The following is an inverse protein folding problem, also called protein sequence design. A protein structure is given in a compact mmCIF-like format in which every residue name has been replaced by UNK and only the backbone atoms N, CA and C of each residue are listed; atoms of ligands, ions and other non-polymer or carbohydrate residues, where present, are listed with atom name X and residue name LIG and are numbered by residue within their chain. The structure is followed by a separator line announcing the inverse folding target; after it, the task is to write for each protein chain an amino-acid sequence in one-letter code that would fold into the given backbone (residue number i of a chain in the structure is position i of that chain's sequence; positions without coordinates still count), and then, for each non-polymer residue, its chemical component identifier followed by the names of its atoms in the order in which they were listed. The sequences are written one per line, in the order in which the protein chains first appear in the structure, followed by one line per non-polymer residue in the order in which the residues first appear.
data_IF_991254603980
#
_entry.id   IF_991254603980
#
_cell.length_a   1.000
_cell.length_b   1.000
_cell.length_c   1.000
_cell.angle_alpha   90.00
_cell.angle_beta   90.00
_cell.angle_gamma   90.00
#
_symmetry.space_group_name_H-M   'P 1'
#
loop_
_entity.id
_entity.type
_entity.pdbx_description
1 polymer ?
#
# COMPACT_ATOMS: atom_id res chain seq x y z
N UNK A 1 -1.27 7.40 -10.59
CA UNK A 1 -2.16 7.74 -10.96
C UNK A 1 -3.11 9.26 -9.77
N UNK A 2 -2.82 10.64 -9.75
CA UNK A 2 -3.37 11.52 -9.35
C UNK A 2 -5.46 10.96 -9.33
N UNK A 3 -5.60 11.12 -8.00
CA UNK A 3 -7.24 10.31 -7.80
C UNK A 3 -7.92 11.33 -7.75
N UNK A 4 -7.26 13.16 -7.45
CA UNK A 4 -7.77 14.28 -7.14
C UNK A 4 -8.94 14.05 -5.97
N UNK A 5 -8.71 13.04 -5.19
CA UNK A 5 -9.43 12.90 -3.48
C UNK A 5 -9.93 11.55 -3.80
N UNK A 6 -9.34 10.71 -2.90
CA UNK A 6 -9.03 8.73 -2.85
C UNK A 6 -10.21 9.08 -1.95
N UNK A 7 -11.69 7.81 -2.25
CA UNK A 7 -12.77 7.70 -1.45
C UNK A 7 -13.02 5.87 -1.74
N UNK A 8 -13.56 5.38 -0.74
CA UNK A 8 -13.62 4.17 -0.71
C UNK A 8 -13.86 3.31 -1.95
N UNK A 9 -14.48 4.11 -2.84
CA UNK A 9 -15.40 3.45 -4.37
C UNK A 9 -13.84 3.76 -5.24
N UNK A 10 -13.50 4.86 -5.16
CA UNK A 10 -11.85 4.85 -6.72
C UNK A 10 -10.75 3.83 -5.70
N UNK A 11 -10.63 4.03 -4.39
CA UNK A 11 -9.97 2.82 -4.17
C UNK A 11 -9.77 1.63 -4.25
N UNK A 12 -11.32 0.64 -4.18
CA UNK A 12 -12.35 -0.35 -4.63
C UNK A 12 -11.80 -0.44 -6.54
N UNK A 13 -12.10 0.66 -6.94
CA UNK A 13 -11.66 0.38 -8.47
C UNK A 13 -9.98 0.30 -9.06
N UNK A 14 -9.14 0.73 -7.85
CA UNK A 14 -7.84 0.91 -8.14
C UNK A 14 -7.30 -0.72 -7.97
N UNK A 15 -7.66 -1.42 -6.39
CA UNK A 15 -7.46 -2.54 -6.09
C UNK A 15 -7.97 -3.49 -6.95
N UNK A 16 -8.80 -3.44 -7.93
CA UNK A 16 -9.60 -4.11 -8.97
C UNK A 16 -9.07 -4.22 -9.82
N UNK A 17 -8.14 -3.56 -10.58
CA UNK A 17 -6.66 -3.97 -11.44
C UNK A 17 -5.97 -4.81 -11.12
N UNK A 18 -5.97 -5.51 -9.87
CA UNK A 18 -4.95 -6.41 -9.82
C UNK A 18 -3.16 -6.22 -9.59
N UNK A 19 -2.90 -4.85 -9.98
CA UNK A 19 -1.37 -4.06 -9.37
C UNK A 19 -0.99 -4.71 -8.37
N UNK A 20 0.66 -5.18 -8.39
CA UNK A 20 0.95 -5.63 -7.08
C UNK A 20 1.15 -4.55 -6.29
N UNK A 21 1.25 -3.15 -6.80
CA UNK A 21 1.96 -1.56 -6.32
C UNK A 21 0.95 -1.14 -6.67
N UNK A 22 0.68 0.17 -6.30
CA UNK A 22 -0.26 1.21 -6.82
C UNK A 22 0.32 2.43 -6.13
N UNK A 23 0.49 3.31 -7.13
CA UNK A 23 1.11 4.56 -6.82
C UNK A 23 -0.07 5.56 -6.86
N UNK A 24 -0.32 6.81 -5.83
CA UNK A 24 -1.22 7.29 -5.84
C UNK A 24 -0.91 9.07 -5.25
N UNK A 25 -1.42 9.84 -5.99
CA UNK A 25 -1.73 11.13 -5.40
C UNK A 25 -2.81 12.05 -5.53
N UNK A 26 -2.52 12.73 -4.70
CA UNK A 26 -3.61 13.80 -4.05
C UNK A 26 -4.74 12.79 -3.79
N UNK A 27 -4.13 12.42 -1.73
CA UNK A 27 -5.58 11.44 -1.47
C UNK A 27 -6.78 11.99 -0.72
N UNK A 28 -6.09 13.54 -1.08
CA UNK A 28 -7.15 14.71 -0.14
C UNK A 28 -7.45 14.27 1.53
N UNK A 29 -6.48 13.23 2.31
CA UNK A 29 -7.30 12.51 3.34
C UNK A 29 -6.53 12.79 4.76
N UNK A 30 -6.93 13.11 5.36
CA UNK A 30 -6.26 13.12 7.05
C UNK A 30 -5.45 12.10 7.31
N UNK A 31 -4.43 11.52 8.16
CA UNK A 31 -3.58 10.06 8.80
C UNK A 31 -4.77 9.34 9.53
N UNK A 32 -5.98 9.66 10.12
CA UNK A 32 -7.29 9.42 10.51
C UNK A 32 -7.71 8.42 9.40
N UNK A 33 -8.19 9.05 8.46
CA UNK A 33 -9.25 8.96 7.51
C UNK A 33 -8.49 7.77 6.83
N UNK A 34 -7.03 7.76 6.34
CA UNK A 34 -6.39 7.11 5.19
C UNK A 34 -6.45 5.70 6.28
N UNK A 35 -5.91 6.08 7.22
CA UNK A 35 -5.91 4.46 8.69
C UNK A 35 -7.16 3.69 8.37
N UNK A 36 -7.98 4.42 8.33
CA UNK A 36 -9.29 3.57 8.47
C UNK A 36 -9.64 3.06 7.23
N UNK A 37 -9.47 3.68 5.65
CA UNK A 37 -9.92 2.62 4.79
C UNK A 37 -9.60 1.16 4.91
N UNK A 38 -10.51 0.37 4.20
CA UNK A 38 -10.17 -1.13 4.03
C UNK A 38 -9.42 -1.08 2.67
N UNK A 39 -8.25 -1.62 3.18
CA UNK A 39 -7.09 -1.75 1.71
C UNK A 39 -7.15 -2.89 1.23
N UNK A 40 -8.11 -5.02 1.34
CA UNK A 40 -8.45 -5.71 1.18
C UNK A 40 -6.80 -6.32 1.29
N UNK A 41 -6.01 -7.06 0.64
CA UNK A 41 -4.90 -7.56 0.40
C UNK A 41 -3.58 -6.53 -0.03
N UNK A 42 -4.24 -5.39 0.53
CA UNK A 42 -3.21 -4.29 0.46
C UNK A 42 -2.51 -3.96 1.97
N UNK A 43 -1.45 -3.73 1.79
CA UNK A 43 -0.88 -2.75 3.25
C UNK A 43 -0.62 -0.79 2.43
N UNK A 44 -0.97 -0.28 3.16
CA UNK A 44 -1.01 1.02 3.00
C UNK A 44 0.28 2.14 3.57
N UNK A 45 1.08 2.37 2.91
CA UNK A 45 1.72 3.39 2.89
C UNK A 45 1.27 4.45 2.57
N UNK A 46 1.40 5.65 3.56
CA UNK A 46 0.70 6.65 3.00
C UNK A 46 1.94 8.17 3.69
N UNK A 47 1.23 9.53 3.03
CA UNK A 47 1.69 10.77 3.58
C UNK A 47 1.03 11.67 3.64
N UNK A 48 0.30 11.98 4.49
CA UNK A 48 -0.97 13.40 4.03
C UNK A 48 -0.46 14.20 4.54
N UNK A 49 -1.03 15.65 3.76
CA UNK A 49 -0.91 16.99 3.49
C UNK A 49 -1.35 17.28 5.44
N UNK A 50 -0.86 18.33 5.88
CA UNK A 50 -0.97 19.25 6.69
C UNK A 50 -1.95 20.17 5.82
N UNK A 51 -3.41 20.20 6.36
CA UNK A 51 -3.99 21.17 5.11
C UNK A 51 -5.34 20.66 4.42
N UNK A 52 -5.62 21.15 3.55
CA UNK A 52 -6.77 20.86 2.07
C UNK A 52 -5.76 20.48 0.99
N UNK A 53 -6.46 19.34 0.97
CA UNK A 53 -5.64 18.74 -0.38
C UNK A 53 -4.59 18.17 -0.65
N UNK A 54 -3.96 17.60 -1.52
CA UNK A 54 -2.49 16.49 -1.79
C UNK A 54 -2.80 15.37 -0.77
N UNK A 55 -1.44 15.07 -0.43
CA UNK A 55 -1.32 13.49 0.19
C UNK A 55 -0.82 12.28 -1.09
N UNK A 56 0.11 11.77 -0.75
CA UNK A 56 0.66 10.54 -1.66
C UNK A 56 0.05 9.29 -0.77
N UNK A 57 0.04 8.10 -1.55
CA UNK A 57 -0.17 7.04 -1.06
C UNK A 57 0.67 5.94 -2.01
N UNK A 58 1.32 5.05 -1.58
CA UNK A 58 1.69 3.61 -2.34
C UNK A 58 1.01 2.04 -1.21
N UNK A 59 0.13 1.45 -2.37
CA UNK A 59 -0.24 0.53 -1.99
C UNK A 59 0.23 -0.79 -1.68
N UNK A 60 1.08 -1.71 -1.47
CA UNK A 60 1.47 -2.75 -2.24
C UNK A 60 0.72 -4.25 -1.46
N UNK A 61 0.35 -5.56 -2.68
CA UNK A 61 0.25 -6.46 -2.12
C UNK A 61 0.62 -6.77 -0.56
N UNK A 62 -0.17 -7.73 -0.05
CA UNK A 62 0.48 -8.45 1.22
C UNK A 62 1.15 -9.19 0.86
N UNK A 63 1.24 -9.66 -0.21
CA UNK A 63 2.05 -11.32 -0.91
C UNK A 63 3.41 -10.39 -0.91
N UNK A 64 3.54 -9.15 -0.87
CA UNK A 64 5.42 -8.80 -0.86
C UNK A 64 5.59 -8.04 0.31
N UNK A 65 6.37 -8.19 0.66
CA UNK A 65 6.96 -7.39 2.55
C UNK A 65 7.06 -6.15 1.78
N UNK A 66 6.69 -5.36 2.52
CA UNK A 66 7.17 -3.71 2.50
C UNK A 66 7.55 -3.04 3.54
N UNK A 67 7.78 -1.93 3.71
CA UNK A 67 8.29 -1.01 4.65
C UNK A 67 8.41 0.42 4.12
N UNK A 68 7.70 1.43 4.96
CA UNK A 68 8.47 2.82 4.90
C UNK A 68 9.65 3.00 5.25
N UNK A 69 10.43 4.08 4.43
CA UNK A 69 11.45 4.96 4.19
C UNK A 69 11.59 5.71 4.67
N UNK A 70 11.68 6.00 5.90
CA UNK A 70 11.81 7.66 6.66
C UNK A 70 12.55 8.84 5.26
N UNK A 71 11.45 10.07 5.02
CA UNK A 71 11.73 10.54 4.06
C UNK A 71 11.66 12.23 5.00
N UNK A 72 12.39 12.53 5.71
CA UNK A 72 12.20 14.32 6.14
C UNK A 72 11.79 15.27 5.11
N UNK A 73 10.41 15.63 4.79
CA UNK A 73 10.20 16.86 3.96
C UNK A 73 10.45 18.19 4.90
N UNK A 74 11.31 19.38 5.51
CA UNK A 74 10.57 20.22 6.10
C UNK A 74 9.51 20.86 5.62
N UNK A 75 9.00 21.07 7.11
CA UNK A 75 7.15 21.72 7.11
C UNK A 75 7.12 23.64 6.00
N UNK A 76 8.48 23.63 5.72
CA UNK A 76 8.29 24.91 5.16
C UNK A 76 8.67 24.48 3.85
N UNK A 77 8.41 23.48 3.23
CA UNK A 77 8.51 22.44 2.11
C UNK A 77 7.18 22.15 1.76
N UNK A 78 6.67 23.10 1.19
CA UNK A 78 5.34 22.60 0.83
C UNK A 78 4.87 22.23 -0.75
N UNK A 79 5.90 22.14 -1.64
CA UNK A 79 5.84 21.80 -2.99
C UNK A 79 5.87 20.60 -3.44
N UNK A 80 7.03 20.07 -2.80
CA UNK A 80 7.12 18.22 -2.41
C UNK A 80 5.92 17.37 -1.65
N UNK A 81 5.51 16.53 -1.74
CA UNK A 81 5.11 15.61 -1.26
C UNK A 81 4.90 14.37 -1.51
N UNK A 82 5.91 13.76 -0.82
CA UNK A 82 6.58 11.78 -0.97
C UNK A 82 6.66 10.91 -0.34
N UNK A 83 5.94 9.59 -0.51
CA UNK A 83 5.70 8.63 -0.10
C UNK A 83 7.01 7.67 -0.54
N UNK A 84 8.37 6.99 0.59
CA UNK A 84 9.47 5.92 -0.21
C UNK A 84 8.65 4.49 0.50
N UNK A 85 8.93 3.87 -0.29
CA UNK A 85 8.60 2.61 0.23
C UNK A 85 9.91 1.56 -0.30
N UNK A 86 10.35 0.76 0.40
CA UNK A 86 10.80 -0.79 0.13
C UNK A 86 10.06 -1.87 -0.36
N UNK A 87 10.24 -2.60 -0.87
CA UNK A 87 9.64 -3.46 -1.12
C UNK A 87 10.68 -4.72 -1.17
N UNK A 88 10.48 -5.72 -0.39
CA UNK A 88 10.89 -7.03 -1.08
C UNK A 88 10.42 -7.45 -1.81
N UNK A 89 11.42 -7.73 -2.98
CA UNK A 89 10.95 -8.66 -4.34
C UNK A 89 11.36 -10.26 -4.16
N UNK A 90 12.15 -10.92 -2.87
CA UNK A 90 12.67 -12.15 -2.73
C UNK A 90 13.53 -12.07 -1.22
N UNK A 91 14.24 -12.98 -1.10
CA UNK A 91 14.94 -12.69 0.35
C UNK A 91 16.70 -11.85 0.08
N UNK A 92 17.13 -10.97 -0.81
CA UNK A 92 18.34 -10.68 -1.33
C UNK A 92 17.53 -9.25 -1.62
N UNK A 93 17.03 -8.74 -2.35
CA UNK A 93 16.04 -8.02 -3.53
C UNK A 93 15.36 -7.03 -3.20
N UNK A 94 15.57 -5.76 -2.72
CA UNK A 94 14.38 -4.81 -2.55
C UNK A 94 14.44 -4.00 -4.15
N UNK A 95 13.47 -2.98 -3.99
CA UNK A 95 12.88 -1.90 -5.08
C UNK A 95 12.23 -1.12 -4.26
N UNK A 96 12.91 -0.03 -4.00
CA UNK A 96 12.17 1.50 -3.64
C UNK A 96 11.75 1.79 -4.74
N UNK A 97 10.20 1.83 -4.03
CA UNK A 97 9.06 2.37 -4.49
C UNK A 97 9.03 3.89 -3.70
N UNK A 98 8.59 5.29 -5.03
CA UNK A 98 8.65 6.32 -4.51
C UNK A 98 7.22 7.00 -4.99
N UNK A 99 6.00 7.36 -4.29
CA UNK A 99 5.15 7.97 -4.82
C UNK A 99 5.17 9.51 -4.80
N UNK A 100 5.17 10.39 -5.98
CA UNK A 100 5.76 12.17 -5.65
C UNK A 100 4.47 12.76 -6.03
N UNK A 101 4.09 14.02 -5.18
CA UNK A 101 3.50 14.83 -6.36
C UNK A 101 4.11 16.21 -5.88
N UNK A 102 4.39 17.21 -6.45
CA UNK A 102 4.55 17.98 -6.79
C UNK A 102 3.61 19.56 -6.82
N UNK A 103 3.45 20.11 -6.22
CA UNK A 103 2.58 21.13 -5.94
C UNK A 103 2.60 22.41 -6.89
N UNK A 104 1.82 22.88 -8.11
CA UNK A 104 2.06 24.04 -8.37
C UNK A 104 2.30 25.68 -8.20
N UNK A 105 2.61 26.19 -8.35
CA UNK A 105 3.95 26.21 -9.21
C UNK A 105 4.86 25.16 -8.85
N UNK A 106 5.09 23.92 -9.56
CA UNK A 106 6.06 23.38 -8.96
C UNK A 106 7.67 23.88 -8.84
N UNK A 107 8.77 23.50 -8.11
CA UNK A 107 9.98 23.59 -7.33
C UNK A 107 10.29 22.74 -7.39
N UNK A 108 12.22 22.41 -7.73
CA UNK A 108 13.05 21.39 -7.43
C UNK A 108 13.44 22.10 -6.12
N UNK A 109 12.76 21.39 -5.12
CA UNK A 109 13.03 21.87 -3.45
C UNK A 109 14.40 20.77 -3.33
N UNK A 110 15.30 21.16 -2.09
CA UNK A 110 16.11 20.38 -1.05
C UNK A 110 15.60 19.15 -0.76
N UNK A 111 14.47 19.01 -0.62
CA UNK A 111 13.63 17.74 -0.35
C UNK A 111 13.57 16.86 -1.40
N UNK A 112 13.16 17.42 -2.91
CA UNK A 112 13.07 16.63 -4.21
C UNK A 112 14.75 16.26 -4.40
N UNK A 113 15.69 16.79 -4.48
CA UNK A 113 17.04 16.33 -4.14
C UNK A 113 17.82 15.53 -3.65
N UNK A 114 16.69 15.73 -2.18
CA UNK A 114 17.47 14.18 -1.09
C UNK A 114 16.53 13.18 -1.51
N UNK A 115 15.33 13.58 -2.11
CA UNK A 115 14.66 12.33 -2.82
C UNK A 115 15.05 11.50 -3.79
N UNK A 116 15.65 12.13 -4.65
CA UNK A 116 16.50 11.55 -5.57
C UNK A 116 17.74 10.91 -5.26
N UNK A 117 18.42 11.09 -4.24
CA UNK A 117 19.92 11.09 -4.27
C UNK A 117 19.77 10.18 -3.10
N UNK A 118 19.09 9.85 -2.00
CA UNK A 118 19.45 9.55 -0.50
C UNK A 118 19.10 7.70 -0.88
N UNK A 119 19.23 7.72 -1.76
CA UNK A 119 18.99 5.66 -2.28
C UNK A 119 20.35 5.59 -2.81
N UNK A 120 20.64 4.13 -2.13
CA UNK A 120 21.64 3.60 -2.53
C UNK A 120 21.77 3.81 -3.72
N UNK A 121 22.82 3.78 -4.61
CA UNK A 121 23.17 3.57 -6.18
C UNK A 121 23.12 2.72 -6.75
N UNK A 122 23.27 1.54 -6.08
CA UNK A 122 22.49 0.31 -6.76
C UNK A 122 21.45 -0.66 -6.43
N UNK A 123 20.35 0.19 -5.89
CA UNK A 123 19.28 -0.18 -5.53
C UNK A 123 17.86 0.11 -6.79
N UNK A 124 17.39 -0.58 -6.94
CA UNK A 124 16.35 -0.54 -8.16
C UNK A 124 15.22 0.61 -7.93
N UNK A 125 15.29 1.67 -7.97
CA UNK A 125 14.48 2.72 -7.87
C UNK A 125 13.45 2.83 -8.80
N UNK A 126 11.89 3.08 -8.80
CA UNK A 126 11.01 3.49 -9.20
C UNK A 126 10.46 4.88 -8.61
N UNK A 127 10.48 5.90 -9.51
CA UNK A 127 10.15 6.92 -8.67
C UNK A 127 8.55 7.38 -9.91
N UNK A 128 7.43 7.26 -8.96
CA UNK A 128 6.41 7.85 -10.06
C UNK A 128 5.16 9.22 -9.64
N UNK A 129 4.97 10.03 -10.18
CA UNK A 129 4.11 10.69 -9.73
C UNK A 129 3.24 11.86 -10.33
N UNK A 130 2.66 12.73 -9.61
CA UNK A 130 2.47 14.01 -10.84
C UNK A 130 3.02 14.95 -10.26
N UNK A 131 3.98 15.67 -11.31
CA UNK A 131 5.13 16.10 -11.07
C UNK A 131 4.37 17.92 -11.75
N UNK A 132 4.10 18.37 -11.92
CA UNK A 132 3.15 19.00 -12.48
C UNK A 132 4.18 19.88 -13.55
N UNK A 133 4.90 19.50 -14.60
CA UNK A 133 6.14 20.20 -15.05
C UNK A 133 5.78 19.56 -16.95
N UNK A 134 6.41 20.76 -17.43
CA UNK A 134 6.18 20.46 -19.32
C UNK A 134 7.34 20.75 -19.26
N UNK A 135 7.77 19.72 -20.13
CA UNK A 135 9.06 19.74 -21.13
C UNK A 135 9.13 18.70 -22.07
N UNK A 136 9.84 19.17 -23.34
CA UNK A 136 10.09 18.23 -24.85
C UNK A 136 10.47 17.21 -24.81
N UNK A 137 11.15 16.55 -23.66
CA UNK A 137 11.50 15.32 -23.56
C UNK A 137 9.76 14.25 -23.39
N UNK A 138 9.16 14.88 -22.95
CA UNK A 138 7.97 13.96 -22.68
C UNK A 138 6.82 14.61 -23.28
N UNK A 139 6.70 15.62 -23.73
CA UNK A 139 5.27 16.27 -24.25
C UNK A 139 6.41 17.37 -25.71
N UNK A 140 6.63 16.46 -26.72
CA UNK A 140 7.41 16.46 -27.81
C UNK A 140 6.25 17.89 -28.71
N UNK A 141 4.98 17.78 -28.20
CA UNK A 141 4.00 18.68 -28.88
C UNK A 141 4.18 19.91 -28.55
N UNK A 142 4.83 19.77 -27.54
CA UNK A 142 5.04 21.48 -26.61
C UNK A 142 5.78 22.65 -27.52
N UNK A 143 4.81 23.49 -27.69
CA UNK A 143 5.47 24.84 -29.08
C UNK A 143 6.61 25.40 -28.04
N UNK A 144 6.36 25.65 -26.71
CA UNK A 144 6.69 26.66 -25.75
C UNK A 144 8.67 25.80 -25.09
N UNK A 145 9.47 27.04 -24.87
CA UNK A 145 10.68 26.62 -24.16
C UNK A 145 9.81 25.33 -23.18
N UNK A 146 10.81 24.92 -22.52
CA UNK A 146 10.96 24.43 -20.80
C UNK A 146 11.17 25.22 -20.01
N UNK A 147 10.54 25.82 -19.24
CA UNK A 147 10.62 26.07 -17.88
C UNK A 147 11.79 25.71 -16.62
N UNK A 148 12.91 26.82 -16.39
CA UNK A 148 14.23 26.26 -16.14
C UNK A 148 13.90 25.31 -14.96
N UNK A 149 12.84 25.16 -14.05
CA UNK A 149 12.35 24.53 -13.54
C UNK A 149 12.10 22.79 -14.05
N UNK A 150 11.84 22.73 -15.33
CA UNK A 150 11.55 21.52 -15.73
C UNK A 150 12.73 21.27 -16.26
N UNK A 151 13.32 22.30 -16.73
CA UNK A 151 15.21 21.60 -17.27
C UNK A 151 15.98 21.65 -15.95
N UNK A 152 15.83 21.81 -14.88
CA UNK A 152 16.58 21.49 -13.93
C UNK A 152 16.08 19.94 -13.26
N UNK A 153 14.86 19.91 -13.47
CA UNK A 153 14.12 18.51 -12.82
C UNK A 153 14.85 17.49 -14.26
N UNK A 154 14.86 17.95 -14.98
CA UNK A 154 15.22 16.44 -15.80
C UNK A 154 16.56 16.01 -15.74
N UNK A 155 17.29 17.46 -15.59
CA UNK A 155 18.79 17.31 -15.43
C UNK A 155 19.08 16.58 -13.90
N UNK A 156 18.65 16.85 -12.80
CA UNK A 156 18.88 16.25 -11.80
C UNK A 156 18.46 14.31 -11.78
N UNK A 157 17.23 14.50 -12.63
CA UNK A 157 16.23 13.04 -12.52
C UNK A 157 17.80 12.19 -13.49
N UNK A 158 18.31 12.64 -14.30
CA UNK A 158 19.36 12.09 -15.33
C UNK A 158 20.35 11.97 -14.59
N UNK A 159 21.32 12.79 -13.97
CA UNK A 159 22.23 13.00 -13.03
C UNK A 159 22.38 11.68 -11.83
N UNK A 160 20.82 11.64 -11.33
CA UNK A 160 21.17 10.08 -10.22
C UNK A 160 21.01 9.14 -11.29
N UNK A 161 20.84 9.35 -12.31
CA UNK A 161 20.95 7.73 -13.13
C UNK A 161 19.66 7.26 -13.73
N UNK A 162 18.30 8.45 -13.12
CA UNK A 162 17.04 7.98 -13.78
C UNK A 162 16.35 7.67 -15.26
N UNK A 163 15.80 6.82 -15.59
CA UNK A 163 15.64 6.61 -17.24
C UNK A 163 13.57 7.37 -16.89
N UNK A 164 13.50 8.10 -17.68
CA UNK A 164 12.08 8.07 -18.19
C UNK A 164 11.64 6.87 -18.92
N UNK A 165 10.56 6.74 -18.38
CA UNK A 165 9.59 5.57 -18.78
C UNK A 165 8.44 6.25 -19.57
N UNK A 166 7.90 7.28 -19.47
CA UNK A 166 6.89 7.38 -20.17
C UNK A 166 6.90 7.80 -21.84
N UNK A 167 6.34 6.64 -22.62
CA UNK A 167 5.98 7.16 -23.76
C UNK A 167 5.67 8.39 -24.24
N UNK A 168 6.95 9.61 -24.98
CA UNK A 168 6.95 10.79 -25.42
C UNK A 168 5.91 10.84 -26.19
N UNK A 169 4.95 11.69 -25.64
CA UNK A 169 3.66 12.43 -26.27
C UNK A 169 2.52 11.58 -25.56
N UNK A 170 3.03 10.60 -25.23
CA UNK A 170 1.94 9.54 -24.05
C UNK A 170 1.15 11.25 -23.14
N UNK A 171 -0.28 11.27 -23.36
CA UNK A 171 -1.54 12.05 -22.65
C UNK A 171 -1.39 11.37 -21.29
N UNK A 172 -1.26 12.00 -19.93
CA UNK A 172 -1.61 11.27 -18.83
C UNK A 172 -2.73 12.49 -18.09
N UNK A 173 -2.71 13.31 -18.07
CA UNK A 173 -3.83 14.07 -18.06
C UNK A 173 -4.53 15.00 -19.03
N UNK A 174 -5.81 14.97 -19.03
CA UNK A 174 -6.97 15.79 -19.73
C UNK A 174 -8.05 16.15 -19.14
N UNK A 175 -8.23 17.59 -18.84
CA UNK A 175 -9.50 18.51 -18.79
C UNK A 175 -10.06 19.06 -19.43
N UNK A 176 -11.62 18.91 -19.98
CA UNK A 176 -12.05 19.34 -20.98
C UNK A 176 -11.69 19.28 -22.44
N UNK A 177 -11.59 20.12 -22.92
CA UNK A 177 -11.16 20.27 -24.74
C UNK A 177 -9.68 20.48 -25.03
N UNK A 178 -9.34 21.33 -24.01
CA UNK A 178 -8.34 22.17 -24.56
C UNK A 178 -7.08 21.64 -23.79
N UNK A 179 -7.45 21.03 -22.13
CA UNK A 179 -5.98 20.73 -21.22
C UNK A 179 -5.63 19.32 -21.62
N UNK A 180 -4.55 19.23 -22.21
CA UNK A 180 -3.82 17.52 -22.51
C UNK A 180 -2.20 18.36 -21.94
N UNK A 181 -1.79 17.22 -21.30
CA UNK A 181 -0.62 17.12 -20.64
C UNK A 181 0.09 15.60 -20.51
N UNK A 182 1.14 15.63 -20.65
CA UNK A 182 2.24 14.83 -19.59
C UNK A 182 2.25 15.22 -18.49
N UNK A 183 1.97 15.04 -17.48
CA UNK A 183 2.42 16.08 -16.21
C UNK A 183 2.44 14.82 -14.77
N UNK A 184 2.24 13.61 -15.20
CA UNK A 184 2.40 12.38 -14.54
C UNK A 184 3.46 11.46 -15.08
N UNK A 185 4.83 11.63 -14.13
CA UNK A 185 5.93 10.50 -14.90
C UNK A 185 6.27 9.26 -14.72
N UNK A 186 7.15 8.46 -14.33
CA UNK A 186 7.71 7.35 -14.21
C UNK A 186 8.46 7.73 -14.73
N UNK A 187 9.71 7.20 -14.10
CA UNK A 187 11.48 7.19 -13.51
C UNK A 187 11.12 5.79 -13.17
N UNK A 188 12.64 5.40 -13.54
CA UNK A 188 13.23 4.23 -13.28
C UNK A 188 14.47 3.94 -12.96
N UNK A 189 15.32 3.21 -11.82
CA UNK A 189 16.37 3.16 -11.91
C UNK A 189 17.14 2.09 -11.73
N UNK A 190 17.80 1.31 -12.53
CA UNK A 190 18.42 -0.54 -12.67
C UNK A 190 17.11 -1.50 -12.74
N UNK A 191 15.67 -0.83 -13.34
CA UNK A 191 14.87 -1.43 -13.87
C UNK A 191 14.40 -2.06 -15.69
N UNK A 192 13.98 -2.62 -15.85
CA UNK A 192 13.32 -2.51 -16.75
C UNK A 192 11.65 -2.59 -16.66
N UNK A 193 11.57 -1.84 -17.56
CA UNK A 193 9.54 -1.58 -17.30
C UNK A 193 9.40 -1.89 -18.92
N UNK A 194 8.40 -3.04 -19.31
CA UNK A 194 8.07 -2.86 -20.17
C UNK A 194 6.24 -2.42 -20.31
N UNK A 195 5.15 -2.49 -21.54
CA UNK A 195 4.28 -2.41 -21.61
C UNK A 195 3.56 -1.14 -20.80
N UNK A 196 4.10 -0.27 -20.92
CA UNK A 196 3.59 0.77 -20.42
C UNK A 196 2.70 1.78 -21.14
N UNK A 197 1.31 1.61 -20.72
CA UNK A 197 0.33 2.55 -20.75
C UNK A 197 -0.64 3.07 -19.99
N UNK A 198 -0.93 4.91 -20.54
CA UNK A 198 -1.74 5.23 -19.93
C UNK A 198 -3.35 5.20 -20.84
N UNK A 199 -4.33 5.32 -19.84
CA UNK A 199 -5.48 4.24 -19.73
C UNK A 199 -6.43 5.46 -19.33
N UNK A 200 -7.81 6.53 -19.83
CA UNK A 200 -8.35 7.04 -19.90
C UNK A 200 -9.13 6.26 -18.53
N UNK A 201 -9.46 6.94 -17.48
CA UNK A 201 -10.05 6.51 -16.35
C UNK A 201 -11.21 7.15 -15.24
N UNK A 202 -12.41 6.51 -15.60
CA UNK A 202 -13.37 7.62 -14.51
C UNK A 202 -13.64 8.22 -13.46
N UNK A 203 -12.31 7.83 -12.54
CA UNK A 203 -12.27 8.30 -11.57
C UNK A 203 -11.14 9.68 -11.47
N UNK A 204 -10.60 10.21 -12.58
CA UNK A 204 -9.68 11.14 -12.59
C UNK A 204 -9.87 12.03 -13.75
N UNK A 205 -9.30 13.07 -13.91
CA UNK A 205 -8.76 13.71 -15.14
C UNK A 205 -7.57 13.40 -15.31
N UNK A 206 -6.74 12.32 -14.38
CA UNK A 206 -5.64 11.91 -14.73
C UNK A 206 -5.90 10.76 -15.31
N UNK A 207 -5.18 10.07 -16.21
CA UNK A 207 -4.91 8.98 -16.63
C UNK A 207 -4.65 7.91 -15.62
N UNK A 208 -5.13 6.65 -16.18
CA UNK A 208 -4.64 5.18 -15.34
C UNK A 208 -3.31 5.10 -16.27
N UNK A 209 -1.51 5.08 -15.40
CA UNK A 209 -0.37 4.33 -15.77
C UNK A 209 -0.48 2.82 -15.41
N UNK A 210 -0.17 2.04 -16.24
CA UNK A 210 0.32 0.49 -16.09
C UNK A 210 1.22 0.29 -16.77
N UNK A 211 1.86 -0.32 -16.16
CA UNK A 211 3.04 -0.68 -16.92
C UNK A 211 3.52 -2.34 -16.08
N UNK A 212 4.53 -3.25 -16.48
CA UNK A 212 5.03 -4.29 -15.93
C UNK A 212 6.61 -3.85 -15.25
N UNK A 213 7.13 -4.35 -14.57
CA UNK A 213 8.41 -4.52 -13.87
C UNK A 213 9.26 -5.09 -14.09
N UNK A 214 9.99 -5.57 -15.26
CA UNK A 214 11.12 -6.38 -14.67
C UNK A 214 12.09 -5.92 -14.42
N UNK A 215 12.77 -7.04 -13.39
CA UNK A 215 14.22 -6.93 -12.90
C UNK A 215 14.75 -7.45 -13.55
N UNK A 216 16.42 -7.09 -14.54
CA UNK A 216 17.26 -7.36 -15.28
C UNK A 216 18.09 -8.60 -14.55
N UNK A 217 17.62 -9.83 -14.56
CA UNK A 217 18.56 -10.44 -14.14
C UNK A 217 18.90 -11.76 -14.89
N UNK A 218 20.05 -11.87 -14.84
CA UNK A 218 20.92 -12.84 -15.14
C UNK A 218 20.11 -14.11 -14.56
N UNK A 219 19.80 -15.12 -15.69
CA UNK A 219 19.87 -16.34 -15.65
C UNK A 219 18.88 -16.95 -14.57
N UNK A 220 17.65 -17.56 -14.65
CA UNK A 220 16.86 -18.77 -15.39
C UNK A 220 16.12 -18.64 -13.76
N UNK A 221 14.85 -18.37 -13.67
CA UNK A 221 13.99 -19.00 -12.59
C UNK A 221 12.82 -19.45 -13.64
N UNK A 222 12.69 -20.55 -13.99
CA UNK A 222 10.94 -21.00 -14.81
C UNK A 222 10.18 -19.84 -13.99
N UNK A 223 9.34 -19.70 -15.10
CA UNK A 223 7.82 -19.37 -14.18
C UNK A 223 7.00 -20.13 -13.64
N UNK A 224 7.24 -18.88 -11.80
CA UNK A 224 6.84 -19.84 -11.23
C UNK A 224 5.58 -20.30 -11.69
N UNK A 225 5.10 -21.64 -11.19
CA UNK A 225 3.72 -22.03 -11.43
C UNK A 225 2.57 -21.58 -10.87
N UNK A 226 1.46 -21.27 -11.37
CA UNK A 226 -0.08 -19.88 -11.22
C UNK A 226 -0.06 -20.73 -9.19
N UNK A 227 0.28 -19.63 -8.62
CA UNK A 227 0.20 -19.53 -7.09
C UNK A 227 -0.56 -20.62 -6.56
N UNK A 228 0.06 -21.57 -6.10
CA UNK A 228 -0.61 -22.04 -5.02
C UNK A 228 -1.74 -21.64 -4.29
N UNK A 229 -3.04 -22.12 -4.02
CA UNK A 229 -4.32 -21.70 -3.07
C UNK A 229 -3.86 -21.19 -1.51
N UNK A 230 -3.63 -19.68 -1.74
CA UNK A 230 -3.12 -19.06 -0.31
C UNK A 230 -3.94 -19.92 0.95
N UNK A 231 -3.34 -20.82 1.52
CA UNK A 231 -3.93 -20.85 3.11
C UNK A 231 -3.90 -20.17 4.03
N UNK A 232 -5.09 -20.23 4.63
CA UNK A 232 -4.74 -19.23 5.78
C UNK A 232 -5.51 -20.39 7.18
N UNK A 233 -4.00 -20.12 8.11
CA UNK A 233 -4.76 -20.89 9.54
C UNK A 233 -6.20 -19.93 10.29
N UNK A 234 -7.08 -20.69 10.48
CA UNK A 234 -8.42 -19.94 10.84
C UNK A 234 -7.96 -20.05 13.16
N UNK A 235 -7.31 -19.23 13.30
CA UNK A 235 -7.12 -19.24 14.81
C UNK A 235 -8.32 -19.10 15.77
N UNK A 236 -9.59 -18.38 15.63
CA UNK A 236 -11.05 -18.66 16.06
C UNK A 236 -11.44 -20.02 16.38
N UNK A 237 -10.94 -20.56 15.19
CA UNK A 237 -11.60 -22.28 15.14
C UNK A 237 -10.65 -23.19 15.20
N UNK A 238 -9.37 -22.72 16.06
CA UNK A 238 -8.28 -23.48 16.51
C UNK A 238 -8.52 -24.09 17.94
N UNK A 239 -8.46 -25.35 18.15
CA UNK A 239 -8.82 -26.13 19.66
C UNK A 239 -7.70 -25.97 20.25
N UNK A 240 -7.76 -24.83 21.35
CA UNK A 240 -6.82 -24.31 21.90
C UNK A 240 -5.96 -25.00 23.20
N UNK A 241 -7.30 -26.03 23.41
CA UNK A 241 -6.55 -27.09 24.87
C UNK A 241 -5.41 -28.36 23.68
N UNK A 242 -6.31 -28.82 22.91
CA UNK A 242 -5.61 -29.53 22.42
C UNK A 242 -4.20 -29.18 21.57
N UNK A 243 -4.14 -27.72 21.69
CA UNK A 243 -3.03 -27.24 20.78
C UNK A 243 -1.72 -27.00 22.14
N UNK A 244 -2.52 -26.42 23.05
CA UNK A 244 -1.48 -26.27 24.29
C UNK A 244 -1.01 -27.41 24.83
N UNK A 245 -1.39 -29.01 24.54
CA UNK A 245 -0.96 -29.95 25.52
C UNK A 245 0.05 -30.60 24.56
N UNK A 246 -0.28 -30.58 23.26
CA UNK A 246 0.76 -30.69 22.02
C UNK A 246 2.03 -29.92 21.76
N UNK A 247 2.03 -28.58 21.91
CA UNK A 247 2.47 -27.94 22.33
C UNK A 247 3.73 -28.34 23.49
N UNK A 248 2.94 -28.38 24.53
CA UNK A 248 3.59 -28.70 26.22
C UNK A 248 4.72 -29.92 25.99
N UNK A 249 4.51 -31.06 24.89
CA UNK A 249 4.50 -32.07 25.11
C UNK A 249 5.58 -32.12 23.76
N UNK A 250 5.66 -31.43 22.94
CA UNK A 250 6.92 -30.62 22.08
C UNK A 250 7.97 -30.14 22.78
N UNK A 251 7.97 -30.20 24.34
CA UNK A 251 9.02 -28.98 24.41
C UNK A 251 9.36 -29.80 25.67
N UNK A 252 10.13 -31.02 25.61
CA UNK A 252 10.48 -31.81 26.93
C UNK A 252 11.83 -31.25 27.52
N UNK A 253 12.08 -31.44 28.50
CA UNK A 253 12.95 -30.41 29.48
C UNK A 253 13.81 -29.54 28.88
N UNK A 254 13.60 -28.26 28.87
CA UNK A 254 14.60 -27.57 27.87
C UNK A 254 15.68 -26.72 28.77
N UNK A 255 16.83 -27.24 28.07
CA UNK A 255 18.37 -26.94 28.46
C UNK A 255 18.11 -25.25 28.34
N UNK A 256 17.91 -23.89 29.54
CA UNK A 256 17.96 -23.01 29.36
C UNK A 256 19.53 -22.46 28.99
N UNK A 257 20.33 -23.04 29.15
CA UNK A 257 21.64 -23.19 28.34
C UNK A 257 22.59 -22.74 27.10
N UNK A 258 21.59 -23.60 26.23
CA UNK A 258 21.75 -23.29 24.74
C UNK A 258 20.58 -22.62 24.39
N UNK A 259 20.55 -21.07 24.43
CA UNK A 259 19.82 -20.04 23.99
C UNK A 259 19.37 -19.81 21.97
N UNK A 260 20.69 -20.60 21.37
CA UNK A 260 20.33 -21.17 19.40
C UNK A 260 19.18 -21.80 19.63
N UNK A 261 19.17 -22.63 20.15
CA UNK A 261 19.35 -24.94 19.97
C UNK A 261 17.62 -24.20 20.70
N UNK A 262 17.32 -23.35 21.26
CA UNK A 262 16.17 -23.67 22.13
C UNK A 262 14.58 -22.58 21.14
N UNK A 263 15.21 -21.54 20.59
CA UNK A 263 14.63 -20.63 19.45
C UNK A 263 13.64 -21.85 18.60
N UNK A 264 15.03 -22.33 17.81
CA UNK A 264 14.31 -23.49 16.83
C UNK A 264 13.98 -24.40 17.69
N UNK A 265 13.58 -25.15 18.77
CA UNK A 265 13.03 -26.13 18.81
C UNK A 265 11.23 -25.58 19.62
N UNK A 266 11.17 -24.14 20.26
CA UNK A 266 10.35 -23.41 20.63
C UNK A 266 9.67 -23.48 19.10
N UNK A 267 10.23 -22.90 17.96
CA UNK A 267 9.45 -22.37 16.66
C UNK A 267 9.06 -23.75 16.25
N UNK A 268 9.90 -24.61 16.13
CA UNK A 268 9.41 -25.75 15.23
C UNK A 268 8.30 -26.40 16.26
N UNK A 269 8.57 -26.49 17.72
CA UNK A 269 7.07 -26.76 18.69
C UNK A 269 5.83 -25.86 18.21
N UNK A 270 6.02 -25.11 18.18
CA UNK A 270 4.55 -23.49 18.09
C UNK A 270 4.04 -23.86 16.62
N UNK A 271 5.05 -24.43 15.80
CA UNK A 271 4.97 -24.46 14.25
C UNK A 271 4.02 -25.79 14.16
N UNK A 272 4.80 -27.05 14.32
CA UNK A 272 3.86 -27.85 14.31
C UNK A 272 2.47 -28.44 15.02
N UNK A 273 2.39 -27.41 16.35
CA UNK A 273 1.20 -27.66 17.32
C UNK A 273 -0.07 -26.99 16.34
N UNK A 274 0.16 -25.19 15.74
CA UNK A 274 -0.73 -24.97 15.01
C UNK A 274 -1.20 -25.75 14.21
N UNK A 275 -0.22 -26.51 12.85
CA UNK A 275 -0.69 -27.44 11.81
C UNK A 275 -1.57 -28.14 12.29
N UNK A 276 -1.11 -28.85 13.54
CA UNK A 276 -2.29 -30.06 13.67
C UNK A 276 -3.47 -29.71 14.00
N UNK A 277 -3.62 -28.39 15.10
CA UNK A 277 -5.03 -27.88 15.71
C UNK A 277 -5.43 -26.97 15.22
N UNK A 278 -5.12 -25.98 14.51
CA UNK A 278 -5.43 -24.75 13.87
C UNK A 278 -6.03 -25.17 12.50
N UNK A 279 -7.19 -25.47 12.13
CA UNK A 279 -8.05 -25.52 10.66
C UNK A 279 -7.31 -24.92 9.54
N UNK A 280 -7.11 -25.41 8.60
CA UNK A 280 -6.64 -24.62 7.13
C UNK A 280 -7.82 -24.22 6.76
N UNK A 281 -8.03 -22.98 6.44
CA UNK A 281 -9.16 -22.73 5.53
C UNK A 281 -8.95 -21.83 3.99
N UNK A 282 -9.76 -21.98 3.15
CA UNK A 282 -9.30 -21.42 2.04
C UNK A 282 -10.17 -20.35 1.71
N UNK A 283 -9.21 -19.22 1.46
CA UNK A 283 -10.55 -17.73 0.87
C UNK A 283 -11.28 -18.32 -0.02
N UNK A 284 -12.66 -18.66 0.73
CA UNK A 284 -13.57 -18.93 -0.40
C UNK A 284 -13.82 -17.45 -0.76
N UNK A 285 -13.86 -17.31 -2.33
CA UNK A 285 -14.09 -15.96 -2.64
C UNK A 285 -15.31 -15.74 -2.46
N UNK A 286 -15.45 -14.95 -1.70
CA UNK A 286 -16.97 -14.06 -1.28
C UNK A 286 -17.41 -13.69 -2.35
N UNK A 287 -18.83 -13.34 -2.39
CA UNK A 287 -19.05 -12.87 -3.41
C UNK A 287 -18.45 -11.40 -4.07
N UNK A 288 -17.63 -11.57 -5.29
CA UNK A 288 -17.05 -10.73 -5.56
C UNK A 288 -17.46 -9.31 -5.92
N UNK A 289 -16.46 -8.45 -4.99
CA UNK A 289 -17.48 -6.89 -5.27
C UNK A 289 -17.57 -6.50 -6.62
N UNK A 290 -16.59 -6.80 -7.08
CA UNK A 290 -16.70 -6.99 -8.71
C UNK A 290 -17.17 -8.17 -9.55
N UNK A 291 -18.20 -7.83 -10.24
CA UNK A 291 -19.03 -8.42 -10.77
C UNK A 291 -19.20 -8.15 -12.44
N UNK A 292 -19.52 -8.93 -13.14
CA UNK A 292 -19.73 -8.42 -14.89
C UNK A 292 -20.27 -7.04 -14.97
N UNK A 293 -21.57 -6.90 -14.19
CA UNK A 293 -22.42 -5.73 -14.42
C UNK A 293 -21.90 -4.38 -13.75
N UNK A 294 -20.64 -4.93 -12.64
CA UNK A 294 -19.65 -3.37 -12.27
C UNK A 294 -18.75 -3.37 -13.21
N UNK A 295 -18.23 -4.46 -13.58
CA UNK A 295 -17.12 -4.29 -15.11
C UNK A 295 -17.80 -3.82 -16.62
N UNK A 296 -18.76 -3.96 -16.40
CA UNK A 296 -19.83 -3.13 -17.95
C UNK A 296 -20.18 -1.79 -17.33
N UNK A 297 -20.35 -1.63 -16.48
CA UNK A 297 -20.40 -0.14 -16.03
C UNK A 297 -19.26 0.75 -15.82
N UNK A 298 -18.28 0.51 -15.15
CA UNK A 298 -16.97 0.58 -15.52
C UNK A 298 -16.44 0.94 -16.90
N UNK A 299 -16.39 0.00 -17.89
CA UNK A 299 -16.01 -0.12 -19.16
C UNK A 299 -16.66 1.09 -19.86
N UNK A 300 -18.45 1.32 -19.53
CA UNK A 300 -19.30 2.28 -20.32
C UNK A 300 -19.01 3.38 -19.90
N UNK A 301 -18.63 3.68 -18.39
CA UNK A 301 -18.11 4.81 -18.06
C UNK A 301 -16.74 5.88 -18.70
N UNK A 302 -16.08 4.69 -18.96
CA UNK A 302 -14.81 4.78 -19.56
C UNK A 302 -14.64 5.55 -20.92
N UNK A 303 -15.70 4.40 -21.76
CA UNK A 303 -15.40 4.60 -22.96
C UNK A 303 -16.33 6.34 -23.58
N UNK A 304 -17.71 6.43 -22.64
CA UNK A 304 -18.08 7.65 -23.20
C UNK A 304 -17.45 9.01 -22.58
N UNK A 305 -16.35 8.73 -21.38
CA UNK A 305 -15.49 9.41 -21.36
C UNK A 305 -14.42 9.61 -22.52
N UNK A 306 -13.43 9.02 -22.76
CA UNK A 306 -12.68 8.54 -24.27
C UNK A 306 -13.36 9.27 -25.49
N UNK A 307 -14.77 8.89 -25.49
CA UNK A 307 -15.51 9.35 -26.80
C UNK A 307 -15.40 11.03 -26.45
N UNK A 308 -16.08 11.42 -25.51
CA UNK A 308 -16.11 12.50 -25.10
C UNK A 308 -14.88 13.46 -25.18
N UNK A 309 -13.29 12.39 -24.51
CA UNK A 309 -12.17 13.45 -24.77
C UNK A 309 -11.70 14.10 -26.18
N UNK A 310 -12.10 12.86 -27.05
CA UNK A 310 -11.70 13.03 -28.66
C UNK A 310 -12.51 13.69 -29.47
N UNK A 311 -13.77 13.83 -29.34
CA UNK A 311 -14.83 15.34 -29.83
C UNK A 311 -16.07 15.58 -29.03
N UNK A 312 -15.40 16.39 -28.27
CA UNK A 312 -16.54 16.96 -26.94
C UNK A 312 -17.37 17.67 -27.19
N UNK A 313 -18.69 17.21 -27.12
CA UNK A 313 -20.09 17.59 -27.65
C UNK A 313 -20.95 17.54 -26.02
N UNK A 314 -21.61 18.60 -26.46
CA UNK A 314 -22.71 18.80 -24.83
C UNK A 314 -23.21 17.66 -25.01
N UNK A 315 -23.62 16.75 -26.09
CA UNK A 315 -24.49 15.53 -25.83
C UNK A 315 -23.91 14.82 -25.25
N UNK A 316 -22.62 14.48 -25.32
CA UNK A 316 -21.17 13.29 -24.95
C UNK A 316 -20.92 13.88 -23.77
N UNK A 317 -20.99 15.17 -23.81
CA UNK A 317 -20.56 15.29 -21.61
C UNK A 317 -21.52 15.12 -20.80
N UNK A 318 -23.09 15.11 -21.30
CA UNK A 318 -23.67 14.47 -20.44
C UNK A 318 -24.14 12.86 -20.28
N UNK A 319 -23.76 12.24 -21.82
CA UNK A 319 -23.40 10.57 -21.34
C UNK A 319 -22.18 10.37 -20.48
N UNK A 320 -21.54 11.16 -20.58
CA UNK A 320 -20.24 10.95 -19.69
C UNK A 320 -20.65 10.71 -18.57
N UNK A 321 -21.14 11.77 -18.43
CA UNK A 321 -21.62 12.56 -16.95
C UNK A 321 -22.45 11.18 -16.12
N UNK A 322 -23.68 11.34 -17.09
CA UNK A 322 -24.66 9.91 -16.87
C UNK A 322 -24.16 8.86 -16.45
N UNK A 323 -22.87 8.05 -17.32
CA UNK A 323 -22.28 6.81 -17.34
C UNK A 323 -21.68 6.60 -15.99
N UNK A 324 -20.95 7.64 -15.90
CA UNK A 324 -19.87 8.02 -14.77
C UNK A 324 -20.57 7.98 -13.43
N UNK A 325 -21.69 8.56 -13.18
CA UNK A 325 -22.82 8.46 -12.03
C UNK A 325 -23.47 7.55 -12.16
N UNK A 326 -23.36 6.20 -13.07
CA UNK A 326 -24.41 5.05 -12.86
C UNK A 326 -23.08 3.92 -12.64
N UNK A 327 -22.24 3.90 -12.78
CA UNK A 327 -21.04 3.37 -12.21
C UNK A 327 -20.91 3.30 -10.83
N UNK A 328 -20.76 4.93 -10.59
CA UNK A 328 -20.23 5.23 -8.76
C UNK A 328 -21.34 4.65 -7.93
N UNK A 329 -22.53 5.05 -8.22
CA UNK A 329 -24.04 4.67 -7.66
C UNK A 329 -23.76 3.10 -7.35
N UNK A 330 -23.70 2.12 -8.44
CA UNK A 330 -23.58 0.82 -8.53
C UNK A 330 -22.73 0.73 -7.59
N UNK A 331 -21.58 0.77 -7.67
CA UNK A 331 -20.06 0.40 -6.86
C UNK A 331 -20.43 1.11 -5.61
N UNK A 332 -21.39 1.87 -5.20
CA UNK A 332 -21.50 2.49 -3.44
C UNK A 332 -22.60 1.33 -3.13
N UNK A 333 -23.69 1.25 -3.97
CA UNK A 333 -24.88 -0.03 -3.81
C UNK A 333 -24.21 -1.51 -3.12
N UNK A 334 -22.85 -1.97 -4.19
CA UNK A 334 -22.49 -2.83 -3.95
C UNK A 334 -21.23 -2.98 -2.50
N UNK A 335 -20.62 -1.46 -2.55
CA UNK A 335 -19.43 -1.60 -1.27
C UNK A 335 -20.75 -1.52 0.03
N UNK A 336 -22.12 -0.92 0.22
CA UNK A 336 -22.55 -0.89 0.97
C UNK A 336 -23.47 -2.48 1.61
N UNK A 337 -23.80 -2.96 0.69
CA UNK A 337 -24.06 -4.37 0.51
C UNK A 337 -23.35 -5.47 1.19
N UNK A 338 -22.39 -5.27 0.54
CA UNK A 338 -20.74 -6.31 1.36
C UNK A 338 -20.56 -5.70 2.78
N UNK A 339 -20.53 -4.49 3.39
CA UNK A 339 -20.69 -3.69 4.38
C UNK A 339 -21.68 -4.37 5.58
N UNK A 340 -22.84 -4.38 5.01
CA UNK A 340 -24.21 -4.67 5.37
C UNK A 340 -23.62 -6.41 5.77
N UNK A 341 -23.86 -7.08 4.79
CA UNK A 341 -23.66 -8.53 4.94
C UNK A 341 -22.43 -8.97 5.78
N UNK A 342 -21.24 -7.67 6.06
CA UNK A 342 -20.37 -8.05 7.62
C UNK A 342 -20.81 -7.98 8.56
N UNK A 343 -21.72 -7.03 8.68
CA UNK A 343 -22.04 -6.59 10.46
C UNK A 343 -23.25 -7.67 10.48
N UNK A 344 -24.06 -8.07 9.46
CA UNK A 344 -25.16 -9.11 9.67
C UNK A 344 -24.54 -10.10 10.03
N UNK A 345 -23.36 -10.80 9.98
CA UNK A 345 -22.63 -12.02 10.77
C UNK A 345 -21.62 -11.54 11.55
N UNK A 346 -21.86 -10.58 12.27
CA UNK A 346 -21.41 -10.29 13.56
C UNK A 346 -22.55 -10.44 14.70
N UNK A 347 -22.14 -10.83 16.11
CA UNK A 347 -22.85 -11.19 17.25
C UNK A 347 -22.75 -10.12 17.58
N UNK A 348 -23.64 -9.63 18.52
CA UNK A 348 -23.45 -7.94 19.22
C UNK A 348 -22.65 -7.88 20.37
N UNK A 349 -22.67 -9.30 21.10
CA UNK A 349 -21.36 -9.08 21.93
C UNK A 349 -20.08 -9.24 21.80
N UNK A 350 -19.59 -9.59 20.34
CA UNK A 350 -18.28 -9.53 19.95
C UNK A 350 -17.77 -8.32 20.31
N UNK A 351 -16.21 -8.11 20.75
CA UNK A 351 -16.10 -7.04 20.22
C UNK A 351 -15.42 -6.25 18.84
N UNK A 352 -15.50 -7.01 18.27
CA UNK A 352 -15.65 -6.87 16.63
C UNK A 352 -16.54 -6.21 16.14
N UNK A 353 -18.10 -6.67 16.52
CA UNK A 353 -18.96 -5.55 16.32
C UNK A 353 -19.13 -4.50 16.73
N UNK A 354 -18.61 -4.11 17.66
CA UNK A 354 -18.39 -2.85 18.16
C UNK A 354 -17.47 -1.81 17.82
N UNK A 355 -16.59 -2.48 17.11
CA UNK A 355 -15.81 -1.55 16.54
C UNK A 355 -16.05 -1.43 14.71
N UNK A 356 -16.97 -2.37 14.44
CA UNK A 356 -17.80 -1.54 13.47
C UNK A 356 -18.55 -0.80 13.88
N UNK A 357 -19.48 -0.92 14.15
CA UNK A 357 -20.85 -0.24 14.85
C UNK A 357 -20.60 1.31 15.39
N UNK A 358 -19.52 1.24 16.24
CA UNK A 358 -18.95 2.37 17.02
C UNK A 358 -18.56 3.54 15.95
N UNK A 359 -18.08 3.22 14.91
CA UNK A 359 -16.79 4.15 14.15
C UNK A 359 -15.87 3.88 14.32
N UNK A 360 -15.43 3.99 16.28
CA UNK A 360 -14.36 4.43 16.78
C UNK A 360 -13.37 3.44 16.17
N UNK A 361 -12.48 4.06 15.43
CA UNK A 361 -11.39 4.15 14.98
C UNK A 361 -10.36 3.93 16.03
N UNK A 362 -9.62 3.15 16.71
CA UNK A 362 -8.68 3.17 17.35
C UNK A 362 -7.47 3.41 16.29
N UNK A 363 -6.55 4.30 16.27
CA UNK A 363 -5.84 4.59 15.69
C UNK A 363 -4.58 3.83 15.74
N UNK A 364 -4.33 2.98 14.37
CA UNK A 364 -3.69 1.83 13.95
C UNK A 364 -2.44 1.97 15.15
N UNK A 365 -2.32 0.67 15.68
CA UNK A 365 -1.23 0.49 16.62
C UNK A 365 0.00 1.20 15.72
N UNK A 366 1.22 2.11 15.56
CA UNK A 366 2.18 2.18 15.28
C UNK A 366 3.07 1.18 14.80
N UNK A 367 3.38 0.55 13.88
CA UNK A 367 3.60 -0.78 13.81
C UNK A 367 4.51 -0.91 14.78
N UNK A 368 5.19 -2.00 15.11
CA UNK A 368 6.44 -1.67 16.05
C UNK A 368 7.16 -1.47 15.11
N UNK A 369 7.33 -0.23 15.11
CA UNK A 369 9.07 -0.30 14.46
C UNK A 369 9.92 -0.65 15.42
N UNK A 370 10.86 -1.41 14.59
CA UNK A 370 11.85 -2.33 15.28
C UNK A 370 12.58 -2.13 16.28
N UNK A 371 12.44 -2.97 17.46
CA UNK A 371 12.82 -3.00 18.66
C UNK A 371 14.57 -2.59 18.55
N UNK A 372 14.97 -1.29 18.42
CA UNK A 372 16.28 -1.29 18.76
C UNK A 372 16.87 -0.98 20.54
N UNK A 373 17.00 -2.42 20.71
CA UNK A 373 18.02 -2.30 22.17
C UNK A 373 18.78 -1.01 22.07
N UNK A 374 18.73 -0.07 22.46
CA UNK A 374 19.51 1.03 22.79
C UNK A 374 18.58 2.06 23.52
N UNK A 375 19.13 2.74 25.01
CA UNK A 375 18.48 3.31 25.68
C UNK A 375 17.88 4.73 25.49
N UNK A 376 16.69 4.85 25.32
CA UNK A 376 15.85 6.26 25.67
C UNK A 376 14.13 5.99 25.45
N UNK A 377 13.96 7.20 26.38
CA UNK A 377 12.71 6.90 27.07
C UNK A 377 11.68 6.83 25.68
N UNK A 378 11.54 6.71 24.45
CA UNK A 378 10.50 6.77 23.25
C UNK A 378 10.49 5.02 23.50
N UNK A 379 11.86 3.92 23.50
CA UNK A 379 11.73 2.37 23.52
C UNK A 379 11.13 2.22 25.20
N UNK A 380 10.52 2.73 25.61
CA UNK A 380 9.99 1.90 27.16
C UNK A 380 8.75 2.47 27.28
N UNK A 381 8.11 3.19 26.15
CA UNK A 381 6.32 3.10 25.79
C UNK A 381 6.21 2.50 24.46
N UNK A 382 7.41 2.12 23.87
CA UNK A 382 7.07 1.02 22.71
C UNK A 382 7.33 -0.30 22.85
N UNK A 383 8.34 -0.77 24.07
CA UNK A 383 8.23 -1.77 24.32
C UNK A 383 7.19 -2.50 25.68
N UNK A 384 6.73 -1.59 26.40
CA UNK A 384 5.49 -1.80 27.38
C UNK A 384 3.89 -1.89 26.26
N UNK A 385 4.02 -1.29 25.52
CA UNK A 385 3.14 -1.58 24.05
C UNK A 385 3.21 -2.87 23.46
N UNK A 386 4.50 -2.99 23.45
CA UNK A 386 4.76 -4.53 22.67
C UNK A 386 4.81 -5.98 23.26
N UNK A 387 4.84 -5.61 24.77
CA UNK A 387 4.75 -6.72 25.62
C UNK A 387 2.64 -6.62 25.83
N UNK A 388 2.15 -5.51 26.18
CA UNK A 388 0.53 -5.42 26.13
C UNK A 388 0.31 -6.85 25.20
N UNK A 389 0.64 -6.09 23.98
CA UNK A 389 0.28 -6.45 22.70
C UNK A 389 0.66 -8.62 22.50
N UNK A 390 2.26 -8.59 22.76
CA UNK A 390 2.39 -9.96 23.37
C UNK A 390 1.04 -10.77 24.60
N UNK A 391 1.37 -10.03 25.17
CA UNK A 391 0.41 -10.26 26.44
C UNK A 391 -1.17 -10.57 26.47
N UNK A 392 -1.45 -9.71 25.54
CA UNK A 392 -3.15 -10.21 24.81
C UNK A 392 -2.87 -11.32 23.95
N UNK A 393 -1.94 -11.32 22.77
CA UNK A 393 -1.90 -12.60 22.06
C UNK A 393 -1.56 -14.08 22.71
N UNK A 394 -0.88 -13.77 24.03
CA UNK A 394 -1.09 -14.78 24.81
C UNK A 394 -1.38 -14.78 26.37
N UNK A 395 -1.93 -14.10 26.60
CA UNK A 395 -2.98 -14.10 27.65
C UNK A 395 -3.10 -15.75 28.49
N UNK A 396 -3.24 -16.35 27.17
CA UNK A 396 -3.89 -17.63 27.45
C UNK A 396 -2.52 -18.88 27.76
N UNK A 397 -1.34 -17.87 27.41
CA UNK A 397 -0.15 -18.84 27.59
C UNK A 397 0.60 -18.42 29.37
N UNK A 398 0.05 -16.92 29.68
CA UNK A 398 0.51 -16.57 31.26
C UNK A 398 0.99 -17.64 32.58
N UNK A 399 -0.23 -19.01 32.74
CA UNK A 399 0.59 -20.06 33.15
C UNK A 399 1.75 -20.75 32.85
N UNK A 400 2.04 -20.53 31.59
CA UNK A 400 3.01 -21.80 31.20
C UNK A 400 4.10 -20.79 31.57
N UNK A 401 4.43 -19.54 31.36
CA UNK A 401 5.28 -18.40 31.92
C UNK A 401 5.93 -18.97 32.86
N UNK A 402 4.90 -19.00 33.93
CA UNK A 402 4.88 -19.24 35.61
C UNK A 402 5.25 -20.81 35.80
N UNK A 403 4.92 -21.47 34.63
CA UNK A 403 5.52 -22.90 34.94
C UNK A 403 6.54 -23.02 34.67
N UNK A 404 7.61 -22.02 33.62
CA UNK A 404 9.30 -21.98 32.49
C UNK A 404 10.06 -21.48 33.81
N UNK A 405 9.70 -20.70 35.07
CA UNK A 405 10.39 -20.43 35.71
C UNK A 405 11.23 -19.14 35.75
N UNK A 406 10.27 -18.26 35.09
CA UNK A 406 11.04 -16.93 34.76
C UNK A 406 10.39 -16.22 36.07
N UNK A 407 11.66 -15.39 36.21
CA UNK A 407 11.79 -14.34 37.54
C UNK A 407 10.82 -13.87 37.47
N UNK A 408 9.71 -13.82 38.98
CA UNK A 408 8.71 -12.74 39.14
C UNK A 408 9.32 -11.17 38.92
N UNK A 409 10.06 -10.80 39.44
CA UNK A 409 11.33 -9.48 39.08
C UNK A 409 11.22 -8.82 37.74
N UNK A 410 11.03 -9.99 36.58
CA UNK A 410 10.90 -9.49 35.31
C UNK A 410 9.55 -9.38 35.13
N UNK A 411 8.61 -9.86 35.62
CA UNK A 411 6.66 -9.85 35.23
C UNK A 411 6.74 -8.86 35.76
N UNK A 412 6.70 -8.01 37.41
CA UNK A 412 6.37 -6.96 37.89
C UNK A 412 6.98 -5.99 37.36
N UNK A 413 8.39 -5.39 36.43
CA UNK A 413 8.66 -4.66 36.26
C UNK A 413 7.75 -3.96 35.21
N UNK A 414 7.30 -4.89 34.28
CA UNK A 414 6.22 -4.79 33.17
C UNK A 414 5.21 -4.02 33.43
N UNK A 415 4.83 -4.01 35.10
CA UNK A 415 3.55 -3.31 35.15
C UNK A 415 3.56 -1.91 35.83
N UNK A 416 4.86 -1.25 35.21
CA UNK A 416 5.30 0.06 35.98
C UNK A 416 5.54 1.04 34.64
#
# INVERSE_FOLDING_TARGET
MNVSCLTPSKLATLMAQGADIISIQETWKSSEQIASMHTGDYLLHAQSRIGKGGGVAVLVRTTLRSKRIPLTIPQHDTSLEAVVVQVALDQNRDLIVASAYMRPPPQVTQSFRRLVNCLPASTPLLLCGDFNMHHPQWEPFLETSPSEVAAEFLELCTDAGLTLVNTPGGITYARGTRERSCIDLTWSKHLTVSDWSASVSPLSDHYMLTFTLHQAFKDTIPSAPPSAPKFFYSWGKCKWDLFVKDFDAQLPAYDYKKQSTGIKAFTRALITSYQRHCPRGMHKDGPRLWDDTLMEAERMATDSKARYLQLPAPDREAEMQRTRSQFFLLLRERLRNTYLRRISKLNPGEPLAWKYISGRKKAPLPSPTSILLGGGQHTYKTARRAVIALNRIFSHFIPLTRQLGFPKASIDRVHL
#
